data_IF_449903112119
#
_entry.id   IF_449903112119
#
_cell.length_a   1.000
_cell.length_b   1.000
_cell.length_c   1.000
_cell.angle_alpha   90.00
_cell.angle_beta   90.00
_cell.angle_gamma   90.00
#
_symmetry.space_group_name_H-M   'P 1'
#
loop_
_entity.id
_entity.type
_entity.pdbx_description
1 polymer ?
#
# COMPACT_ATOMS: atom_id res chain seq x y z
N UNK A 1 -43.71 -1.78 -40.25
CA UNK A 1 -43.97 -1.96 -38.64
C UNK A 1 -42.45 -1.64 -38.34
N UNK A 2 -42.59 -0.14 -37.27
CA UNK A 2 -40.73 -0.14 -37.05
C UNK A 2 -40.38 -1.13 -35.70
N UNK A 3 -39.51 -1.96 -35.84
CA UNK A 3 -38.91 -2.78 -35.06
C UNK A 3 -37.61 -2.23 -34.37
N UNK A 4 -37.55 -1.47 -34.67
CA UNK A 4 -35.91 -0.30 -34.62
C UNK A 4 -36.48 0.83 -33.14
N UNK A 5 -37.49 0.79 -33.12
CA UNK A 5 -37.66 1.82 -31.85
C UNK A 5 -37.13 1.35 -30.19
N UNK A 6 -36.01 0.74 -30.22
CA UNK A 6 -36.02 0.32 -28.17
C UNK A 6 -36.10 1.48 -27.93
N UNK A 7 -37.37 1.98 -27.36
CA UNK A 7 -36.86 3.34 -26.10
C UNK A 7 -35.91 2.48 -25.54
N UNK A 8 -34.96 3.19 -25.37
CA UNK A 8 -33.38 3.15 -24.03
C UNK A 8 -34.19 3.62 -22.56
N UNK A 9 -34.95 2.32 -22.25
CA UNK A 9 -35.66 2.89 -20.67
C UNK A 9 -33.79 2.20 -20.23
N UNK A 10 -33.27 3.50 -19.90
CA UNK A 10 -32.11 3.83 -18.46
C UNK A 10 -32.46 3.15 -17.47
N UNK A 11 -31.92 2.63 -17.20
CA UNK A 11 -32.57 1.80 -15.70
C UNK A 11 -31.63 3.04 -14.52
N UNK A 12 -32.71 3.75 -14.31
CA UNK A 12 -32.30 4.99 -13.26
C UNK A 12 -32.34 4.22 -11.83
N UNK A 13 -30.83 3.61 -11.33
CA UNK A 13 -31.18 2.76 -9.93
C UNK A 13 -31.09 4.09 -9.45
N UNK A 14 -31.90 4.30 -8.24
CA UNK A 14 -31.79 5.76 -7.44
C UNK A 14 -30.15 5.42 -6.74
N UNK A 15 -28.96 6.61 -6.57
CA UNK A 15 -27.77 6.52 -6.19
C UNK A 15 -28.31 5.94 -4.85
N UNK A 16 -28.69 6.69 -4.19
CA UNK A 16 -28.74 5.97 -3.13
C UNK A 16 -29.12 4.25 -2.28
N UNK A 17 -29.65 3.36 -3.69
CA UNK A 17 -29.44 2.17 -3.21
C UNK A 17 -27.82 1.57 -3.79
N UNK A 18 -27.02 2.12 -4.36
CA UNK A 18 -25.90 2.03 -4.86
C UNK A 18 -24.92 1.49 -3.55
N UNK A 19 -24.75 0.21 -3.42
CA UNK A 19 -23.83 -0.41 -2.53
C UNK A 19 -22.36 0.43 -2.64
N UNK A 20 -22.20 1.23 -1.79
CA UNK A 20 -20.47 1.73 -2.34
C UNK A 20 -19.78 0.03 -2.16
N UNK A 21 -19.14 -0.02 -2.88
CA UNK A 21 -18.11 -0.95 -2.72
C UNK A 21 -16.82 -0.87 -1.72
N UNK A 22 -16.66 -1.37 -0.54
CA UNK A 22 -15.86 -0.94 0.16
C UNK A 22 -14.51 -0.74 -0.36
N UNK A 23 -14.25 0.56 0.26
CA UNK A 23 -13.03 0.95 -0.02
C UNK A 23 -11.88 0.32 0.11
N UNK A 24 -10.88 -0.04 -0.58
CA UNK A 24 -9.50 -0.82 -0.55
C UNK A 24 -9.96 -2.10 -0.71
N UNK A 25 -10.79 -2.97 -1.74
CA UNK A 25 -10.88 -4.34 -1.71
C UNK A 25 -10.56 -4.48 -3.14
N UNK A 26 -10.42 -3.58 -4.35
CA UNK A 26 -9.70 -3.70 -5.75
C UNK A 26 -7.98 -2.61 -6.19
N UNK A 27 -7.73 -3.17 -6.87
CA UNK A 27 -6.62 -2.24 -7.24
C UNK A 27 -6.77 -2.33 -8.31
N UNK A 28 -6.30 -1.31 -9.07
CA UNK A 28 -6.33 -0.83 -10.75
C UNK A 28 -4.77 -0.79 -10.83
N UNK A 29 -3.91 -1.75 -11.49
CA UNK A 29 -2.75 -1.62 -12.19
C UNK A 29 -2.84 0.09 -13.01
N UNK A 30 -1.43 0.37 -13.56
CA UNK A 30 -1.38 1.10 -14.80
C UNK A 30 -1.69 0.65 -15.75
N UNK A 31 -1.86 -0.30 -16.17
CA UNK A 31 -1.62 -1.31 -17.50
C UNK A 31 -3.54 -0.82 -17.48
N UNK A 32 -3.96 -0.91 -16.59
CA UNK A 32 -5.73 -0.74 -16.28
C UNK A 32 -6.60 -2.22 -16.02
N UNK A 33 -5.76 -3.16 -15.39
CA UNK A 33 -6.39 -4.32 -14.67
C UNK A 33 -6.95 -4.35 -13.19
N UNK A 34 -8.05 -4.88 -13.23
CA UNK A 34 -8.53 -4.38 -12.22
C UNK A 34 -8.21 -6.07 -11.37
N UNK A 35 -7.16 -6.00 -10.04
CA UNK A 35 -6.92 -7.29 -8.68
C UNK A 35 -7.67 -6.81 -7.72
N UNK A 36 -8.42 -7.86 -6.91
CA UNK A 36 -8.43 -8.22 -5.89
C UNK A 36 -7.47 -8.29 -5.10
N UNK A 37 -6.95 -7.18 -4.08
CA UNK A 37 -6.37 -6.64 -2.71
C UNK A 37 -6.00 -8.78 -2.36
N UNK A 38 -6.68 -9.15 -1.76
CA UNK A 38 -6.81 -10.52 -1.37
C UNK A 38 -5.47 -11.52 -2.48
N UNK A 39 -5.94 -11.20 -3.53
CA UNK A 39 -5.43 -12.17 -4.65
C UNK A 39 -3.77 -11.64 -4.88
N UNK A 40 -3.97 -10.10 -4.98
CA UNK A 40 -2.69 -9.37 -4.79
C UNK A 40 -1.49 -10.12 -3.90
N UNK A 41 -2.33 -10.22 -2.86
CA UNK A 41 -1.55 -10.90 -1.55
C UNK A 41 -0.78 -11.95 -1.69
N UNK A 42 -1.64 -12.71 -1.97
CA UNK A 42 -1.58 -14.16 -2.30
C UNK A 42 -0.56 -14.64 -3.48
N UNK A 43 -0.63 -13.65 -4.13
CA UNK A 43 0.38 -13.68 -5.83
C UNK A 43 1.85 -12.67 -4.90
N UNK A 44 2.48 -12.49 -3.90
CA UNK A 44 3.30 -11.81 -3.44
C UNK A 44 3.22 -10.53 -4.03
N UNK A 45 2.00 -9.84 -4.39
CA UNK A 45 1.59 -8.63 -4.73
C UNK A 45 2.10 -8.81 -5.95
N UNK A 46 1.95 -9.35 -6.84
CA UNK A 46 2.28 -9.53 -8.06
C UNK A 46 0.84 -9.18 -9.05
N UNK A 47 0.64 -8.39 -10.39
CA UNK A 47 -0.75 -8.46 -10.28
C UNK A 47 -0.83 -10.25 -11.56
N UNK A 48 -1.74 -11.24 -11.05
CA UNK A 48 -1.54 -12.50 -12.50
C UNK A 48 -1.95 -12.08 -13.59
N UNK A 49 -2.90 -10.83 -13.88
CA UNK A 49 -3.27 -10.27 -15.16
C UNK A 49 -2.03 -9.55 -16.24
N UNK A 50 -1.47 -9.27 -15.90
CA UNK A 50 -0.38 -8.21 -16.44
C UNK A 50 0.91 -8.13 -16.00
N UNK A 51 1.01 -9.16 -14.88
CA UNK A 51 2.29 -8.87 -14.12
C UNK A 51 2.88 -8.02 -13.57
N UNK A 52 2.26 -6.88 -13.37
CA UNK A 52 2.94 -5.74 -12.51
C UNK A 52 2.96 -5.86 -11.56
N UNK A 53 4.07 -5.55 -11.00
CA UNK A 53 4.83 -5.76 -9.25
C UNK A 53 3.93 -4.23 -8.36
N UNK A 54 3.30 -4.23 -7.60
CA UNK A 54 2.80 -3.54 -6.87
C UNK A 54 3.85 -3.04 -5.78
N UNK A 55 4.27 -1.73 -5.86
CA UNK A 55 5.11 -1.34 -4.71
C UNK A 55 4.47 -1.18 -3.61
N UNK A 56 5.09 -2.07 -2.63
CA UNK A 56 4.67 -2.21 -0.86
C UNK A 56 5.94 -1.84 -0.19
N UNK A 57 5.58 -1.56 1.16
CA UNK A 57 6.31 -1.03 2.05
C UNK A 57 6.88 -2.30 2.81
N UNK A 58 7.33 -1.51 3.91
CA UNK A 58 8.16 -2.41 5.16
C UNK A 58 6.97 -3.20 5.77
N UNK A 59 5.95 -3.30 5.86
CA UNK A 59 5.26 -4.10 6.67
C UNK A 59 4.69 -5.22 5.61
N UNK A 60 3.99 -4.88 4.27
CA UNK A 60 4.48 -5.75 3.58
C UNK A 60 5.31 -6.81 3.02
N UNK A 61 6.22 -6.58 3.06
CA UNK A 61 7.75 -7.23 3.00
C UNK A 61 8.19 -8.24 4.18
N UNK A 62 7.46 -7.77 5.35
CA UNK A 62 8.15 -8.43 6.75
C UNK A 62 6.69 -9.80 6.89
N UNK A 63 5.57 -9.04 6.24
CA UNK A 63 4.46 -10.27 5.90
C UNK A 63 5.31 -11.59 4.74
N UNK A 64 5.55 -11.12 3.82
CA UNK A 64 5.83 -11.95 3.08
C UNK A 64 7.07 -12.99 3.59
N UNK A 65 8.41 -11.94 4.24
CA UNK A 65 8.86 -12.86 4.97
C UNK A 65 9.07 -14.01 5.91
N UNK A 66 8.75 -13.04 6.46
CA UNK A 66 8.25 -13.55 7.98
C UNK A 66 7.32 -13.94 8.79
N UNK A 67 6.21 -13.81 8.10
CA UNK A 67 4.14 -14.45 8.32
C UNK A 67 4.25 -13.46 9.37
N UNK A 68 4.28 -12.48 9.32
CA UNK A 68 4.65 -11.07 10.85
C UNK A 68 5.37 -11.91 12.08
N UNK A 69 6.03 -12.81 12.27
CA UNK A 69 6.66 -13.18 13.35
C UNK A 69 8.02 -12.72 12.87
N UNK A 70 8.92 -11.41 13.55
CA UNK A 70 9.76 -10.48 13.94
C UNK A 70 9.62 -9.97 14.64
N UNK A 71 10.56 -9.65 15.06
CA UNK A 71 11.12 -8.81 16.64
C UNK A 71 12.28 -7.52 15.48
N UNK A 72 11.12 -6.16 15.80
CA UNK A 72 11.35 -5.18 15.29
C UNK A 72 13.22 -4.38 16.29
N UNK A 73 13.84 -3.81 15.05
CA UNK A 73 14.82 -3.62 15.62
C UNK A 73 14.85 -2.17 15.64
N UNK A 74 15.33 -1.08 16.75
CA UNK A 74 15.55 0.32 16.31
C UNK A 74 14.18 0.95 16.06
N UNK A 75 13.14 0.06 16.45
CA UNK A 75 11.59 0.94 16.60
C UNK A 75 11.78 2.36 17.23
N UNK A 76 12.94 2.77 17.75
CA UNK A 76 12.54 4.00 18.35
C UNK A 76 13.29 5.40 18.18
N UNK A 77 14.02 4.44 16.87
CA UNK A 77 15.06 5.67 16.33
C UNK A 77 14.09 6.65 15.37
N UNK A 78 14.01 8.23 15.44
CA UNK A 78 14.01 8.80 15.03
C UNK A 78 15.08 9.92 14.19
N UNK A 79 14.88 10.24 13.11
CA UNK A 79 15.42 11.67 12.52
C UNK A 79 15.73 12.85 13.47
N UNK A 80 16.78 13.05 12.90
CA UNK A 80 16.80 14.81 14.07
C UNK A 80 17.28 15.86 13.21
N UNK A 81 16.64 16.86 13.21
CA UNK A 81 17.20 18.25 12.66
C UNK A 81 18.96 18.59 13.16
N UNK A 82 20.25 18.50 12.82
CA UNK A 82 20.90 18.87 13.45
C UNK A 82 21.03 20.21 12.91
N UNK A 83 21.28 20.35 11.64
CA UNK A 83 21.62 21.59 11.18
C UNK A 83 20.65 22.93 10.98
N UNK A 84 19.32 22.44 11.74
CA UNK A 84 17.83 22.99 11.33
C UNK A 84 18.16 23.74 9.95
N UNK A 85 17.53 22.96 8.70
CA UNK A 85 17.83 23.02 7.59
C UNK A 85 16.32 23.91 6.76
N UNK A 86 16.52 24.85 6.38
CA UNK A 86 15.30 25.48 5.82
C UNK A 86 15.54 25.55 4.45
N UNK A 87 14.80 25.08 3.29
CA UNK A 87 14.88 25.62 1.77
C UNK A 87 13.48 26.65 2.40
N UNK A 88 12.66 26.01 1.30
CA UNK A 88 11.12 26.71 1.22
C UNK A 88 10.10 25.83 2.49
N UNK A 89 10.61 25.41 3.65
CA UNK A 89 10.35 24.70 4.28
C UNK A 89 11.03 24.18 5.30
N UNK A 90 11.22 24.32 6.64
CA UNK A 90 12.01 23.32 7.87
C UNK A 90 11.62 21.99 7.48
N UNK A 91 13.11 21.69 7.74
CA UNK A 91 13.00 19.84 7.40
C UNK A 91 12.16 19.07 8.80
N UNK A 92 12.49 20.13 9.64
CA UNK A 92 11.45 19.65 10.86
C UNK A 92 10.15 19.81 10.57
N UNK A 93 9.65 20.15 9.96
CA UNK A 93 8.20 20.66 9.47
C UNK A 93 8.24 19.15 8.27
N UNK A 94 8.68 19.18 7.41
CA UNK A 94 8.86 17.84 6.44
C UNK A 94 8.76 16.45 7.52
N UNK A 95 9.46 16.65 8.45
CA UNK A 95 9.55 15.06 8.74
C UNK A 95 8.64 14.96 9.68
N UNK A 96 8.21 15.88 10.20
CA UNK A 96 6.50 15.84 10.85
C UNK A 96 5.61 15.59 9.97
N UNK A 97 5.31 16.41 8.96
CA UNK A 97 4.13 15.82 7.71
C UNK A 97 4.62 14.39 7.55
N UNK A 98 5.53 14.04 7.11
CA UNK A 98 5.96 12.49 6.60
C UNK A 98 5.59 11.71 7.73
N UNK A 99 5.66 11.95 8.96
CA UNK A 99 5.20 11.07 10.12
C UNK A 99 4.01 10.97 9.81
N UNK A 100 3.23 12.06 10.31
CA UNK A 100 2.02 11.71 10.08
C UNK A 100 1.56 11.28 9.36
N UNK A 101 1.71 11.34 8.02
CA UNK A 101 1.06 10.85 6.64
C UNK A 101 1.33 9.04 6.81
N UNK A 102 2.87 8.42 7.33
CA UNK A 102 2.71 7.33 7.24
C UNK A 102 2.66 6.46 7.86
N UNK A 103 2.34 7.40 9.45
CA UNK A 103 2.35 6.71 11.02
C UNK A 103 4.11 5.92 11.52
N UNK A 104 5.10 6.26 9.99
CA UNK A 104 6.19 5.78 10.48
C UNK A 104 6.88 7.03 11.32
N UNK A 105 8.17 6.36 12.53
CA UNK A 105 8.77 7.41 12.81
C UNK A 105 10.18 7.77 12.41
N UNK A 106 10.13 6.77 11.44
CA UNK A 106 11.66 6.27 10.28
C UNK A 106 11.18 5.84 8.89
N UNK A 107 12.16 6.66 7.98
CA UNK A 107 11.49 6.05 6.55
C UNK A 107 12.17 4.08 6.46
N UNK A 108 13.35 4.33 7.18
CA UNK A 108 13.84 2.69 7.24
C UNK A 108 13.14 1.75 8.74
N UNK A 109 12.84 0.62 8.28
CA UNK A 109 12.66 -0.16 9.13
C UNK A 109 13.49 -1.63 9.80
N UNK A 110 13.67 -1.64 10.49
CA UNK A 110 15.16 -3.02 10.85
C UNK A 110 14.01 -4.38 11.33
N UNK A 111 13.89 -5.22 10.43
CA UNK A 111 12.94 -6.25 11.15
C UNK A 111 14.04 -7.54 11.50
N UNK A 112 14.24 -8.23 12.18
CA UNK A 112 14.97 -10.12 12.31
C UNK A 112 13.94 -10.93 12.47
N UNK A 113 14.38 -12.02 12.17
CA UNK A 113 13.15 -13.20 12.12
C UNK A 113 13.59 -14.41 11.42
N UNK A 114 13.14 -15.20 11.30
CA UNK A 114 13.55 -16.47 10.77
C UNK A 114 12.56 -16.77 9.27
N UNK A 115 13.49 -16.76 8.30
CA UNK A 115 12.71 -16.91 7.18
C UNK A 115 13.56 -18.18 6.14
N UNK A 116 12.39 -18.78 5.38
CA UNK A 116 13.09 -20.34 5.19
C UNK A 116 13.89 -21.32 5.68
N UNK A 117 13.62 -21.31 7.14
CA UNK A 117 14.57 -22.06 8.51
C UNK A 117 15.63 -21.16 8.75
N UNK A 118 16.30 -20.20 8.10
CA UNK A 118 17.69 -19.22 8.15
C UNK A 118 16.99 -18.36 9.10
N UNK A 119 17.85 -17.91 10.27
CA UNK A 119 17.53 -16.31 10.76
C UNK A 119 18.16 -15.05 10.04
N UNK A 120 17.49 -14.49 9.28
CA UNK A 120 18.00 -12.94 8.83
C UNK A 120 17.25 -11.93 9.63
N UNK A 121 18.26 -10.89 8.71
CA UNK A 121 18.18 -9.60 8.93
C UNK A 121 17.53 -8.42 8.21
N UNK A 122 16.71 -7.47 8.18
CA UNK A 122 16.02 -6.63 6.54
C UNK A 122 15.94 -5.35 7.35
N UNK A 123 17.17 -4.19 6.17
CA UNK A 123 16.12 -3.47 6.10
C UNK A 123 15.43 -2.78 5.38
N UNK A 124 14.18 -2.03 5.53
CA UNK A 124 12.95 -2.29 4.60
C UNK A 124 12.87 -0.34 4.51
N UNK A 125 13.11 0.36 3.23
CA UNK A 125 12.53 1.51 3.52
C UNK A 125 11.28 1.81 2.85
N UNK A 126 10.46 2.71 3.41
CA UNK A 126 8.99 3.10 3.30
C UNK A 126 9.51 4.73 2.31
#
# INVERSE_FOLDING_TARGET
>A
MNWFNRKQKNINTPTAQKKELPDGMWYKTPGGSVVHIRELKNNSYVSPEDDYHVRIGSKEYFEILFDNKFKEFNAKMTSVDFLKFEDQKKYSDRLKDAQNKTKLKEAIRIGYGKSFGKNIMIACMD
#
